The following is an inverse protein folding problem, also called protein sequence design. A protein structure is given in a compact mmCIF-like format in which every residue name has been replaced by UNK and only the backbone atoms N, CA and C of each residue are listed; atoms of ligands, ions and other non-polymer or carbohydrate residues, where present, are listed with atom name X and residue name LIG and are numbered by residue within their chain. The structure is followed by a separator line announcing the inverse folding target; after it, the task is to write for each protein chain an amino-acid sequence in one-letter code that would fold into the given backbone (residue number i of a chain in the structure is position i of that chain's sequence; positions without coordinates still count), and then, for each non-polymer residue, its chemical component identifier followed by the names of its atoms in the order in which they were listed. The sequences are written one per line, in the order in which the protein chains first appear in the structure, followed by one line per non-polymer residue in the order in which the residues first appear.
data_IF_038378384238
#
_entry.id   IF_038378384238
#
_cell.length_a   1.000
_cell.length_b   1.000
_cell.length_c   1.000
_cell.angle_alpha   90.00
_cell.angle_beta   90.00
_cell.angle_gamma   90.00
#
_symmetry.space_group_name_H-M   'P 1'
#
loop_
_entity.id
_entity.type
_entity.pdbx_description
1 polymer ?
#
# COMPACT_ATOMS: atom_id res chain seq x y z
N UNK A 1 -34.90 78.11 28.39
CA UNK A 1 -34.76 77.85 27.10
C UNK A 1 -32.74 78.00 27.08
N UNK A 2 -32.38 76.90 26.41
CA UNK A 2 -30.81 76.88 26.31
C UNK A 2 -30.03 75.81 26.50
N UNK A 3 -30.00 74.68 26.39
CA UNK A 3 -29.42 73.75 25.29
C UNK A 3 -28.13 73.26 26.03
N UNK A 4 -28.33 71.65 26.16
CA UNK A 4 -27.20 70.78 26.19
C UNK A 4 -26.33 70.94 24.96
N UNK A 5 -25.12 70.57 25.52
CA UNK A 5 -23.86 70.16 24.48
C UNK A 5 -23.08 68.95 25.00
N UNK A 6 -23.14 67.64 24.47
CA UNK A 6 -22.41 66.65 24.96
C UNK A 6 -21.30 66.73 23.78
N UNK A 7 -19.82 65.78 24.32
CA UNK A 7 -18.98 65.34 23.60
C UNK A 7 -17.55 66.20 22.73
N UNK A 8 -16.50 66.06 22.52
CA UNK A 8 -16.17 64.50 22.73
C UNK A 8 -14.32 64.58 23.56
N UNK A 9 -13.73 63.32 23.67
CA UNK A 9 -12.46 63.50 24.20
C UNK A 9 -12.19 61.94 23.96
N UNK A 10 -11.72 61.64 22.43
CA UNK A 10 -11.57 60.31 22.26
C UNK A 10 -10.18 60.12 22.33
N UNK A 11 -9.72 58.89 23.13
CA UNK A 11 -8.83 58.83 23.67
C UNK A 11 -7.87 57.65 22.61
N UNK A 12 -6.79 58.21 22.02
CA UNK A 12 -5.60 57.79 21.31
C UNK A 12 -4.78 56.72 22.21
N UNK A 13 -4.74 55.61 22.66
CA UNK A 13 -4.54 54.57 23.07
C UNK A 13 -4.14 53.59 22.62
N UNK A 14 -3.04 52.79 21.82
CA UNK A 14 -2.99 51.94 20.80
C UNK A 14 -2.19 51.62 19.84
N UNK A 15 -0.43 52.45 19.75
CA UNK A 15 0.12 51.99 19.40
C UNK A 15 1.30 51.29 20.03
N UNK A 16 1.73 51.36 20.95
CA UNK A 16 2.87 51.02 21.89
C UNK A 16 2.97 49.44 22.18
N UNK A 17 1.70 48.89 22.51
CA UNK A 17 1.82 47.22 22.50
C UNK A 17 2.23 46.13 21.45
N UNK A 18 1.99 46.65 20.11
CA UNK A 18 2.13 46.14 18.61
C UNK A 18 3.57 46.36 18.81
N UNK A 19 4.02 47.16 19.04
CA UNK A 19 5.46 47.38 18.93
C UNK A 19 6.44 46.69 19.80
N UNK A 20 6.10 46.29 20.94
CA UNK A 20 6.55 45.20 21.88
C UNK A 20 6.44 43.99 21.54
N UNK A 21 4.78 43.62 20.72
CA UNK A 21 4.69 42.16 20.59
C UNK A 21 5.45 41.81 19.20
N UNK A 22 5.99 42.81 18.40
CA UNK A 22 6.53 42.53 17.50
C UNK A 22 7.75 42.42 17.78
N UNK A 23 8.92 42.79 18.40
CA UNK A 23 10.02 42.68 19.01
C UNK A 23 10.14 41.22 19.67
N UNK A 24 8.92 40.52 19.97
CA UNK A 24 8.86 39.56 20.97
C UNK A 24 8.83 38.39 19.82
N UNK A 25 7.80 38.59 19.02
CA UNK A 25 8.07 37.59 17.44
C UNK A 25 9.52 37.69 17.07
N UNK A 26 10.21 38.23 16.77
CA UNK A 26 11.13 38.60 16.10
C UNK A 26 12.98 37.61 17.25
N UNK A 27 12.67 38.17 18.36
CA UNK A 27 13.48 37.07 19.50
C UNK A 27 12.74 35.87 19.28
N UNK A 28 11.54 35.26 19.02
CA UNK A 28 11.47 33.76 18.87
C UNK A 28 11.73 33.16 18.01
N UNK A 29 11.22 33.52 16.99
CA UNK A 29 11.94 33.26 15.61
C UNK A 29 13.91 33.39 15.87
N UNK A 30 13.97 34.16 16.23
CA UNK A 30 15.78 34.24 16.24
C UNK A 30 16.38 33.02 16.59
N UNK A 31 15.12 32.71 18.23
CA UNK A 31 15.98 31.58 18.96
C UNK A 31 15.49 29.99 18.07
N UNK A 32 14.23 30.19 17.15
CA UNK A 32 13.98 28.85 17.14
C UNK A 32 14.89 28.97 15.78
N UNK A 33 15.28 29.51 15.03
CA UNK A 33 16.71 29.34 13.96
C UNK A 33 17.65 28.91 14.61
N UNK A 34 17.98 29.85 15.66
CA UNK A 34 18.97 29.02 16.58
C UNK A 34 19.37 27.82 17.18
N UNK A 35 17.88 27.47 17.30
CA UNK A 35 17.80 26.05 17.87
C UNK A 35 17.72 24.86 16.63
N UNK A 36 17.41 25.25 15.43
CA UNK A 36 17.53 24.48 14.33
C UNK A 36 18.53 24.41 13.46
N UNK A 37 19.57 25.07 13.68
CA UNK A 37 21.16 25.23 13.56
C UNK A 37 21.78 24.05 14.41
N UNK A 38 21.55 24.32 15.59
CA UNK A 38 22.05 23.40 16.82
C UNK A 38 21.41 22.22 16.92
N UNK A 39 20.69 21.79 16.08
CA UNK A 39 20.29 20.38 16.14
C UNK A 39 21.22 19.53 15.30
N UNK A 40 21.75 18.40 16.14
CA UNK A 40 22.82 17.47 15.52
C UNK A 40 22.04 16.55 13.92
N UNK A 41 23.05 17.01 12.93
CA UNK A 41 23.40 16.65 11.95
C UNK A 41 22.85 14.87 11.77
N UNK A 42 21.65 14.22 11.62
CA UNK A 42 21.50 13.00 11.69
C UNK A 42 22.57 12.59 10.79
N UNK A 43 23.23 11.27 11.48
CA UNK A 43 23.97 10.93 10.71
C UNK A 43 23.93 10.12 9.44
N UNK A 44 24.92 10.07 8.40
CA UNK A 44 24.69 10.22 7.22
C UNK A 44 24.21 8.58 6.90
N UNK A 45 22.43 8.33 6.67
CA UNK A 45 22.21 7.07 6.62
C UNK A 45 23.05 6.21 5.17
N UNK A 46 24.00 5.40 6.20
CA UNK A 46 24.49 4.50 5.06
C UNK A 46 24.02 3.59 4.28
N UNK A 47 23.89 4.02 2.84
CA UNK A 47 23.18 2.80 2.14
C UNK A 47 23.78 1.13 2.02
N UNK A 48 22.93 0.93 3.17
CA UNK A 48 23.39 -0.45 3.27
C UNK A 48 23.47 -1.24 1.81
N UNK A 49 24.34 -2.30 1.60
CA UNK A 49 25.20 -2.59 0.57
C UNK A 49 23.95 -3.60 0.92
N UNK A 50 23.76 -4.14 -0.73
CA UNK A 50 22.22 -5.11 -0.56
C UNK A 50 23.24 -6.73 -0.04
N UNK A 51 22.49 -6.94 0.80
CA UNK A 51 22.70 -8.59 1.51
C UNK A 51 23.21 -9.44 0.45
N UNK A 52 24.14 -10.00 0.53
CA UNK A 52 24.26 -11.40 -0.23
C UNK A 52 22.48 -11.74 -0.39
N UNK A 53 22.02 -12.21 -1.46
CA UNK A 53 21.18 -13.31 -1.51
C UNK A 53 21.20 -14.40 -1.60
N UNK A 54 20.61 -15.21 -0.18
CA UNK A 54 21.03 -16.86 0.01
C UNK A 54 20.49 -17.44 -1.48
N UNK A 55 21.48 -18.18 -1.75
CA UNK A 55 21.74 -18.92 -3.14
C UNK A 55 19.97 -19.67 -3.46
N UNK A 56 19.64 -19.96 -2.52
CA UNK A 56 18.03 -20.59 -2.55
C UNK A 56 17.14 -19.47 -3.10
N UNK A 57 17.26 -18.38 -2.96
CA UNK A 57 16.76 -17.01 -3.58
C UNK A 57 17.08 -16.47 -4.58
N UNK A 58 18.03 -17.15 -4.99
CA UNK A 58 18.80 -16.32 -6.48
C UNK A 58 18.12 -17.40 -6.92
N UNK A 59 18.09 -19.37 -7.08
CA UNK A 59 17.05 -20.11 -7.81
C UNK A 59 15.28 -19.78 -7.92
N UNK A 60 15.02 -18.73 -6.44
CA UNK A 60 13.38 -18.97 -6.59
C UNK A 60 13.07 -17.60 -7.30
N UNK A 61 13.83 -16.46 -7.15
CA UNK A 61 14.18 -15.31 -8.53
C UNK A 61 14.44 -15.38 -9.57
N UNK A 62 14.92 -16.66 -10.21
CA UNK A 62 15.15 -16.92 -11.46
C UNK A 62 14.09 -16.63 -12.75
N UNK A 63 14.73 -15.73 -14.02
CA UNK A 63 13.72 -15.79 -15.13
C UNK A 63 12.79 -14.44 -14.07
N UNK A 64 12.97 -13.95 -12.87
CA UNK A 64 12.18 -12.32 -12.70
C UNK A 64 13.44 -11.32 -13.24
N UNK A 65 12.67 -10.47 -14.20
CA UNK A 65 13.25 -9.65 -14.80
C UNK A 65 13.02 -8.25 -13.43
N UNK A 66 14.12 -7.46 -13.13
CA UNK A 66 14.38 -6.72 -12.35
C UNK A 66 15.00 -5.18 -12.66
N UNK A 67 15.55 -5.63 -13.65
CA UNK A 67 16.01 -4.32 -14.51
C UNK A 67 15.28 -3.21 -14.51
N UNK A 68 15.72 -1.83 -14.42
CA UNK A 68 15.08 -0.51 -14.76
C UNK A 68 14.54 -0.27 -16.15
N UNK A 69 14.80 -0.95 -16.99
CA UNK A 69 15.03 -1.06 -18.21
C UNK A 69 13.28 -1.68 -18.60
N UNK A 70 13.52 -2.55 -17.93
CA UNK A 70 11.95 -3.72 -17.96
C UNK A 70 11.22 -3.27 -17.61
N UNK A 71 11.31 -2.63 -15.91
CA UNK A 71 10.45 -1.92 -15.06
C UNK A 71 10.03 -0.91 -15.68
N UNK A 72 10.49 0.05 -16.15
CA UNK A 72 10.28 1.67 -16.48
C UNK A 72 9.33 1.32 -17.65
N UNK A 73 10.02 0.04 -19.00
CA UNK A 73 8.77 -0.09 -19.84
C UNK A 73 7.39 -0.59 -19.45
N UNK A 74 7.46 -1.64 -18.81
CA UNK A 74 6.22 -2.34 -18.11
C UNK A 74 5.30 -1.15 -17.45
N UNK A 75 5.91 -0.23 -16.59
CA UNK A 75 4.88 0.50 -16.10
C UNK A 75 4.61 1.78 -17.14
N UNK A 76 4.81 1.87 -18.04
CA UNK A 76 4.39 2.83 -19.14
C UNK A 76 3.39 2.23 -19.64
N UNK A 77 3.75 0.71 -19.90
CA UNK A 77 2.43 0.21 -20.74
C UNK A 77 1.22 0.15 -19.63
N UNK A 78 1.64 -0.38 -18.47
CA UNK A 78 0.44 -0.67 -17.44
C UNK A 78 -0.49 1.10 -17.43
N UNK A 79 0.23 2.31 -17.38
CA UNK A 79 -0.30 3.34 -17.21
C UNK A 79 -1.19 3.89 -18.42
N UNK A 80 -0.47 3.38 -19.66
CA UNK A 80 -1.84 3.89 -21.37
C UNK A 80 -2.72 2.84 -20.72
N UNK A 81 -2.63 1.84 -20.54
CA UNK A 81 -4.21 0.47 -20.64
C UNK A 81 -4.78 1.25 -18.82
N UNK A 82 -4.28 1.26 -18.31
CA UNK A 82 -5.22 1.89 -17.43
C UNK A 82 -6.21 3.38 -17.62
N UNK A 83 -5.25 3.96 -18.36
CA UNK A 83 -5.88 5.43 -18.95
C UNK A 83 -6.82 5.72 -20.21
N UNK A 84 -6.48 4.45 -20.47
CA UNK A 84 -7.47 4.02 -22.10
C UNK A 84 -8.65 3.30 -21.16
N UNK A 85 -8.60 3.02 -20.08
CA UNK A 85 -9.74 1.68 -18.97
C UNK A 85 -9.70 0.65 -19.97
N UNK A 86 -8.65 0.29 -20.39
CA UNK A 86 -8.32 -1.22 -20.78
C UNK A 86 -8.03 -2.14 -19.78
N UNK A 87 -8.67 -2.22 -18.92
CA UNK A 87 -8.47 -3.17 -17.54
C UNK A 87 -9.45 -3.87 -16.86
N UNK A 88 -9.14 -4.66 -16.46
CA UNK A 88 -10.51 -6.07 -16.21
C UNK A 88 -10.03 -6.27 -14.75
N UNK A 89 -10.49 -6.07 -13.65
CA UNK A 89 -10.47 -6.55 -12.23
C UNK A 89 -11.27 -7.85 -12.18
N UNK A 90 -10.16 -8.78 -11.86
CA UNK A 90 -10.60 -10.21 -11.80
C UNK A 90 -11.17 -10.81 -10.09
N UNK A 91 -12.13 -11.62 -10.09
CA UNK A 91 -13.30 -11.69 -8.87
C UNK A 91 -12.20 -11.99 -8.05
N UNK A 92 -10.64 -12.78 -8.13
CA UNK A 92 -9.75 -12.71 -6.78
C UNK A 92 -9.41 -11.93 -6.44
N UNK A 93 -9.32 -10.53 -7.05
CA UNK A 93 -8.87 -9.52 -6.46
C UNK A 93 -9.90 -8.43 -6.10
N UNK A 94 -11.15 -8.85 -6.13
CA UNK A 94 -12.48 -8.22 -5.49
C UNK A 94 -12.51 -8.93 -4.15
N UNK A 95 -11.96 -10.44 -3.91
CA UNK A 95 -11.93 -11.31 -2.78
C UNK A 95 -11.27 -10.21 -2.11
N UNK A 96 -9.76 -10.61 -2.32
CA UNK A 96 -8.87 -9.51 -1.39
C UNK A 96 -9.33 -8.28 -1.06
N UNK A 97 -9.73 -7.11 -2.14
CA UNK A 97 -9.49 -5.88 -1.42
C UNK A 97 -10.86 -6.02 -0.53
N UNK A 98 -11.81 -6.95 -0.74
CA UNK A 98 -12.88 -6.94 0.60
C UNK A 98 -12.15 -7.33 1.87
N UNK A 99 -11.22 -8.51 1.73
CA UNK A 99 -11.02 -9.15 2.86
C UNK A 99 -9.69 -8.57 3.60
N UNK A 100 -9.20 -7.59 2.76
CA UNK A 100 -8.06 -6.59 3.35
C UNK A 100 -8.31 -5.01 3.64
N UNK A 101 -9.21 -5.20 3.12
CA UNK A 101 -9.95 -3.77 3.16
C UNK A 101 -9.53 -2.06 2.32
N UNK A 102 -9.42 -2.61 0.92
CA UNK A 102 -8.56 -1.55 0.27
C UNK A 102 -9.79 -2.22 -0.86
N UNK A 103 -10.33 -0.62 -1.82
CA UNK A 103 -11.24 -0.52 -3.06
C UNK A 103 -10.61 -0.42 -4.24
N UNK A 104 -11.40 -0.83 -5.42
CA UNK A 104 -10.46 -0.52 -6.85
C UNK A 104 -10.02 0.96 -7.40
N UNK A 105 -10.30 1.52 -6.58
CA UNK A 105 -10.17 3.17 -6.42
C UNK A 105 -8.04 3.49 -5.94
N UNK A 106 -7.60 2.39 -5.52
CA UNK A 106 -7.00 2.09 -4.49
C UNK A 106 -5.77 1.52 -5.03
N UNK A 107 -6.22 0.71 -5.81
CA UNK A 107 -6.10 -0.54 -6.90
C UNK A 107 -5.32 0.40 -8.14
N UNK A 108 -6.41 1.30 -8.28
CA UNK A 108 -5.79 2.42 -9.70
C UNK A 108 -4.89 3.22 -9.26
N UNK A 109 -5.13 3.53 -8.29
CA UNK A 109 -3.89 4.71 -8.11
C UNK A 109 -2.90 4.14 -7.36
N UNK A 110 -2.11 2.95 -7.19
CA UNK A 110 -0.93 2.05 -6.90
C UNK A 110 -1.09 1.33 -8.35
N UNK A 111 -1.53 1.65 -9.36
CA UNK A 111 -0.89 1.09 -10.65
C UNK A 111 -0.25 2.57 -11.70
N UNK A 112 -1.47 3.48 -10.94
CA UNK A 112 -0.44 4.83 -11.52
C UNK A 112 0.61 5.45 -11.38
N UNK A 113 0.20 5.70 -9.80
CA UNK A 113 1.56 6.31 -8.89
C UNK A 113 2.53 5.38 -8.29
N UNK A 114 2.19 4.18 -8.72
CA UNK A 114 3.66 2.82 -7.50
C UNK A 114 4.66 2.84 -8.87
N UNK A 115 5.53 1.93 -8.07
CA UNK A 115 6.46 1.46 -9.24
C UNK A 115 6.12 0.00 -9.23
N UNK A 116 6.22 -0.65 -10.65
CA UNK A 116 6.69 -2.03 -11.05
C UNK A 116 7.84 -2.58 -10.50
N UNK A 117 7.98 -3.33 -9.55
CA UNK A 117 9.07 -3.95 -8.49
C UNK A 117 9.45 -5.44 -9.74
N UNK A 118 8.78 -6.14 -10.28
CA UNK A 118 9.03 -7.61 -10.67
C UNK A 118 8.20 -7.16 -12.32
N UNK A 119 9.53 -8.67 -12.99
CA UNK A 119 8.40 -8.56 -14.39
C UNK A 119 8.73 -9.95 -14.56
N UNK A 120 7.73 -10.68 -14.60
CA UNK A 120 7.77 -12.37 -14.64
C UNK A 120 7.10 -12.68 -16.35
N UNK A 121 8.35 -12.58 -17.09
CA UNK A 121 8.05 -12.92 -18.35
C UNK A 121 6.76 -14.23 -19.15
N UNK A 122 7.80 -15.30 -18.56
CA UNK A 122 7.03 -16.88 -18.36
C UNK A 122 5.46 -16.41 -18.04
N UNK A 123 5.12 -15.90 -17.07
CA UNK A 123 3.36 -15.48 -16.95
C UNK A 123 2.48 -14.29 -17.25
N UNK A 124 3.52 -13.84 -18.05
CA UNK A 124 2.95 -12.56 -17.81
C UNK A 124 2.61 -11.57 -17.77
N UNK A 125 3.32 -11.53 -16.42
CA UNK A 125 2.67 -10.97 -15.34
C UNK A 125 3.87 -9.68 -14.22
N UNK A 126 3.28 -8.66 -14.06
CA UNK A 126 3.98 -7.65 -13.41
C UNK A 126 3.37 -7.24 -11.80
N UNK A 127 4.29 -6.95 -11.06
CA UNK A 127 4.22 -6.63 -9.45
C UNK A 127 3.94 -5.09 -9.31
N UNK A 128 3.52 -4.33 -9.17
CA UNK A 128 3.26 -3.29 -8.70
C UNK A 128 3.17 -2.84 -7.48
N UNK A 129 4.02 -2.10 -7.20
CA UNK A 129 4.14 -1.70 -5.31
C UNK A 129 3.53 -0.21 -5.46
N UNK A 130 2.83 -0.02 -4.48
CA UNK A 130 2.47 1.49 -3.91
C UNK A 130 2.12 1.47 -2.36
N UNK A 131 1.42 2.35 -2.26
CA UNK A 131 0.64 2.88 -0.55
C UNK A 131 -0.69 3.54 -1.45
N UNK A 132 -1.65 3.07 0.14
CA UNK A 132 -3.00 3.09 -0.12
C UNK A 132 -3.32 3.77 1.09
N UNK A 133 -4.13 4.64 1.14
CA UNK A 133 -4.74 5.15 2.33
C UNK A 133 -5.75 4.77 3.00
N UNK A 134 -6.13 4.20 4.50
CA UNK A 134 -7.17 3.43 5.59
C UNK A 134 -7.20 4.19 6.32
N UNK A 135 -8.41 5.20 6.29
CA UNK A 135 -8.58 5.88 7.77
C UNK A 135 -7.10 6.30 8.16
N UNK A 136 -6.41 7.53 7.50
CA UNK A 136 -5.64 8.02 7.93
C UNK A 136 -4.22 7.37 8.00
N UNK A 137 -4.20 5.99 7.58
CA UNK A 137 -2.62 5.52 7.42
C UNK A 137 -2.65 4.82 6.14
N UNK A 138 -1.23 5.15 6.24
CA UNK A 138 -0.85 4.66 4.68
C UNK A 138 0.00 3.21 5.00
N UNK A 139 -0.87 2.46 4.13
CA UNK A 139 -0.69 1.51 4.00
C UNK A 139 -0.26 0.72 2.80
N UNK A 140 1.40 -0.74 2.97
CA UNK A 140 1.56 -0.48 1.75
C UNK A 140 0.97 -1.80 0.78
N UNK A 141 0.53 -1.60 -0.59
CA UNK A 141 0.15 -2.64 -1.51
C UNK A 141 0.27 -3.05 -2.89
N UNK A 142 0.33 -4.45 -2.63
CA UNK A 142 1.01 -5.11 -3.69
C UNK A 142 0.12 -5.57 -4.67
N UNK A 143 0.03 -5.44 -6.20
CA UNK A 143 -0.82 -5.08 -7.34
C UNK A 143 -0.31 -6.16 -7.79
N UNK A 144 -1.13 -7.51 -8.76
CA UNK A 144 -0.28 -8.53 -9.41
C UNK A 144 -1.45 -8.49 -10.67
N UNK A 145 -0.59 -7.76 -11.93
CA UNK A 145 -1.06 -7.90 -13.04
C UNK A 145 -1.02 -8.39 -14.13
N UNK A 146 -1.93 -9.46 -14.85
CA UNK A 146 -1.42 -10.09 -15.70
C UNK A 146 -1.70 -8.92 -17.24
N UNK A 147 -0.46 -8.85 -17.98
CA UNK A 147 -0.72 -8.14 -19.60
C UNK A 147 -0.92 -8.98 -20.67
N UNK A 148 -1.89 -9.10 -21.49
CA UNK A 148 -2.14 -9.36 -23.11
C UNK A 148 -1.39 -8.21 -23.92
N UNK A 149 -1.00 -9.28 -24.69
CA UNK A 149 -0.52 -8.13 -26.05
C UNK A 149 -1.35 -8.84 -27.14
N UNK A 150 -2.55 -7.35 -27.04
CA UNK A 150 -3.28 -7.14 -27.99
C UNK A 150 -2.90 -6.68 -29.05
N UNK A 151 -3.55 -7.22 -30.11
CA UNK A 151 -2.92 -6.42 -31.72
C UNK A 151 -2.79 -4.76 -32.12
N UNK A 152 -2.99 -4.62 -32.92
CA UNK A 152 -3.46 -2.75 -33.67
C UNK A 152 -3.73 -2.12 -32.75
N UNK A 153 -3.69 -1.67 -31.19
CA UNK A 153 -4.52 -1.16 -30.81
C UNK A 153 -4.70 -1.62 -29.21
N UNK A 154 -3.51 -0.99 -27.90
CA UNK A 154 -4.04 -0.79 -26.82
C UNK A 154 -3.82 -1.76 -26.15
N UNK A 155 -2.62 -2.06 -25.14
CA UNK A 155 -2.95 -3.81 -24.42
C UNK A 155 -3.93 -3.71 -23.30
N UNK A 156 -4.31 -4.53 -23.16
CA UNK A 156 -5.56 -5.02 -22.37
C UNK A 156 -4.90 -5.78 -21.18
N UNK A 157 -4.96 -5.27 -19.80
CA UNK A 157 -4.38 -5.82 -18.64
C UNK A 157 -5.47 -6.21 -17.59
N UNK A 158 -5.18 -7.56 -17.35
CA UNK A 158 -5.81 -8.27 -16.07
C UNK A 158 -5.89 -8.08 -14.61
N UNK A 159 -6.21 -7.12 -13.67
CA UNK A 159 -5.59 -7.23 -12.40
C UNK A 159 -6.04 -8.65 -11.81
N UNK A 160 -4.85 -9.60 -11.58
CA UNK A 160 -5.65 -10.89 -10.80
C UNK A 160 -5.64 -11.07 -9.54
N UNK A 161 -4.65 -10.01 -8.72
CA UNK A 161 -4.90 -9.88 -7.12
C UNK A 161 -4.31 -8.81 -6.92
N UNK A 162 -4.34 -8.05 -5.40
CA UNK A 162 -4.36 -7.56 -4.77
C UNK A 162 -3.49 -7.68 -3.55
N UNK A 163 -3.05 -7.44 -2.88
CA UNK A 163 -2.56 -7.75 -1.49
C UNK A 163 -1.98 -6.69 -0.37
N UNK A 164 -2.07 -6.29 1.06
CA UNK A 164 -1.27 -5.57 1.80
C UNK A 164 0.28 -6.88 2.44
N UNK A 165 1.46 -6.30 1.88
CA UNK A 165 2.22 -7.54 1.91
C UNK A 165 2.86 -7.36 3.31
N UNK A 166 3.16 -8.33 3.92
CA UNK A 166 3.88 -8.08 5.54
C UNK A 166 5.14 -7.72 5.11
N UNK A 167 5.81 -7.95 4.10
CA UNK A 167 7.19 -7.57 3.84
C UNK A 167 7.36 -6.56 2.62
N UNK A 168 7.33 -5.19 2.48
CA UNK A 168 6.75 -4.37 1.31
C UNK A 168 8.06 -4.22 0.18
N UNK A 169 8.88 -4.39 0.69
CA UNK A 169 10.06 -4.16 0.14
C UNK A 169 10.56 -5.33 -0.91
N UNK A 170 10.31 -6.36 -0.87
CA UNK A 170 10.60 -8.01 -0.87
C UNK A 170 9.68 -8.08 -2.19
N UNK A 171 10.41 -8.60 -3.06
CA UNK A 171 9.92 -9.41 -4.43
C UNK A 171 9.71 -10.47 -3.95
N UNK A 172 8.56 -11.13 -4.95
CA UNK A 172 7.59 -12.44 -4.51
C UNK A 172 8.65 -13.36 -5.71
N UNK A 173 8.70 -14.84 -5.48
CA UNK A 173 8.94 -15.79 -5.94
C UNK A 173 7.60 -16.47 -7.10
N UNK A 174 8.41 -16.85 -8.36
CA UNK A 174 7.01 -17.11 -9.25
C UNK A 174 6.98 -18.48 -8.28
N UNK A 175 7.04 -19.33 -7.90
CA UNK A 175 6.28 -19.90 -7.40
C UNK A 175 5.55 -19.92 -6.17
N UNK A 176 6.08 -18.63 -5.17
CA UNK A 176 4.74 -18.27 -4.03
C UNK A 176 3.51 -17.34 -5.16
N UNK A 177 3.99 -16.60 -6.04
CA UNK A 177 3.08 -15.40 -6.79
C UNK A 177 1.81 -17.21 -6.86
N UNK A 178 2.41 -18.03 -8.02
CA UNK A 178 1.54 -19.38 -8.63
C UNK A 178 1.19 -19.53 -7.45
N UNK A 179 1.57 -19.97 -5.50
CA UNK A 179 0.28 -20.73 -4.70
C UNK A 179 -1.02 -19.64 -4.21
N UNK A 180 -0.50 -18.07 -4.47
CA UNK A 180 -1.43 -17.26 -3.87
C UNK A 180 -2.41 -17.03 -4.91
N UNK A 181 -2.07 -17.30 -5.75
CA UNK A 181 -3.22 -17.27 -6.82
C UNK A 181 -4.28 -18.25 -7.34
N UNK A 182 -3.66 -19.60 -6.64
CA UNK A 182 -4.45 -20.43 -7.03
C UNK A 182 -5.16 -21.59 -5.74
N UNK A 183 -4.82 -20.50 -4.39
CA UNK A 183 -5.41 -20.91 -3.64
C UNK A 183 -7.05 -19.91 -3.42
N UNK A 184 -7.14 -19.86 -4.41
CA UNK A 184 -8.55 -19.04 -4.79
C UNK A 184 -9.48 -19.37 -5.63
N UNK A 185 -8.91 -20.29 -6.46
CA UNK A 185 -9.81 -20.84 -7.54
C UNK A 185 -10.71 -22.25 -6.66
N UNK A 186 -9.69 -23.00 -5.63
CA UNK A 186 -10.89 -23.67 -5.36
C UNK A 186 -12.15 -23.44 -4.58
N UNK A 187 -13.11 -23.45 -5.08
CA UNK A 187 -14.27 -23.43 -4.71
C UNK A 187 -14.15 -24.13 -3.59
N UNK A 188 -14.54 -23.35 -2.49
CA UNK A 188 -14.40 -23.75 -0.98
C UNK A 188 -15.54 -24.76 -0.92
N UNK A 189 -15.58 -26.64 -0.82
CA UNK A 189 -16.19 -27.08 -0.42
C UNK A 189 -16.32 -26.80 0.96
N UNK A 190 -17.34 -26.18 1.14
CA UNK A 190 -17.69 -26.15 2.97
C UNK A 190 -18.16 -27.40 3.36
N UNK A 191 -17.70 -28.08 3.74
CA UNK A 191 -18.27 -29.03 4.01
C UNK A 191 -19.05 -29.29 5.63
N UNK A 192 -19.94 -28.89 5.37
CA UNK A 192 -21.09 -28.51 6.60
C UNK A 192 -21.40 -29.49 7.49
N UNK A 193 -20.14 -29.56 8.60
CA UNK A 193 -20.40 -30.88 9.35
C UNK A 193 -21.89 -30.86 10.03
N UNK A 194 -23.26 -31.71 9.46
CA UNK A 194 -24.38 -31.91 9.97
C UNK A 194 -24.39 -31.63 11.60
N UNK A 195 -25.36 -30.75 11.99
CA UNK A 195 -25.26 -31.13 13.65
C UNK A 195 -25.33 -32.77 13.83
N UNK A 196 -24.71 -33.85 14.06
CA UNK A 196 -25.38 -34.86 14.49
C UNK A 196 -26.39 -34.64 16.00
N UNK A 197 -27.36 -34.79 16.06
CA UNK A 197 -28.48 -34.94 16.80
C UNK A 197 -28.11 -36.28 18.07
N UNK A 198 -28.05 -35.33 19.47
CA UNK A 198 -27.82 -36.40 20.43
C UNK A 198 -26.69 -37.33 20.77
N UNK A 199 -25.75 -36.90 21.74
CA UNK A 199 -25.16 -37.75 22.49
C UNK A 199 -26.00 -38.20 23.43
N UNK A 200 -26.51 -39.88 23.27
CA UNK A 200 -27.04 -40.06 23.92
C UNK A 200 -27.53 -41.71 23.88
N UNK A 201 -26.54 -42.25 23.23
CA UNK A 201 -26.40 -44.01 23.04
C UNK A 201 -25.27 -44.36 23.32
N UNK A 202 -24.27 -44.86 24.35
CA UNK A 202 -22.95 -45.42 24.89
C UNK A 202 -23.39 -47.15 24.41
N UNK A 203 -22.75 -47.34 23.11
CA UNK A 203 -22.30 -48.37 22.61
C UNK A 203 -21.37 -48.52 23.67
N UNK A 204 -20.83 -49.43 24.48
CA UNK A 204 -19.98 -50.08 25.38
C UNK A 204 -19.02 -50.94 24.26
N UNK A 205 -17.89 -50.39 23.94
CA UNK A 205 -17.29 -51.53 23.18
C UNK A 205 -15.67 -51.56 23.16
N UNK A 206 -15.82 -52.62 24.50
CA UNK A 206 -14.88 -53.45 24.91
C UNK A 206 -13.32 -53.32 24.04
N UNK A 207 -12.28 -52.38 25.05
CA UNK A 207 -10.76 -52.80 24.86
C UNK A 207 -10.48 -53.47 25.12
N UNK A 208 -9.73 -54.51 24.11
CA UNK A 208 -8.98 -55.42 24.18
C UNK A 208 -7.66 -55.36 24.31
N UNK A 209 -6.76 -55.66 25.89
CA UNK A 209 -5.12 -55.54 26.30
C UNK A 209 -5.09 -56.59 25.52
N UNK A 210 -3.83 -56.27 24.79
CA UNK A 210 -2.83 -57.52 24.71
C UNK A 210 -1.80 -57.60 25.78
N UNK A 211 -1.79 -58.84 25.86
CA UNK A 211 -0.28 -58.98 26.71
C UNK A 211 0.37 -60.01 25.85
#
# INVERSE_FOLDING_TARGET
MGRSRRQDETTVLGSSEVGTDLLALRAQLHRAEKATRRAPTPPPVRPQRPQPVKPQREAELAGVLTDEFSLHRAHARLRAAVYDGAYHLCPHAIGHARAEGFLEHDILNVLLSGRVRAVYPDDHRWLVCGQFEACGVSLPLHVVVQHFRSGVGGGHIDIVTAFVPRHPHHVISRARLAVMLRYDDEQIRTHTAAPTPKAGHRSRGRWKKSS
#
